data_IF_707887313950
#
_entry.id   IF_707887313950
#
_cell.length_a   1.000
_cell.length_b   1.000
_cell.length_c   1.000
_cell.angle_alpha   90.00
_cell.angle_beta   90.00
_cell.angle_gamma   90.00
#
_symmetry.space_group_name_H-M   'P 1'
#
loop_
_entity.id
_entity.type
_entity.pdbx_description
1 polymer ?
#
# COMPACT_ATOMS: atom_id res chain seq x y z
N UNK A 1 -2.79 -17.12 -2.59
CA UNK A 1 -1.49 -16.01 -2.58
C UNK A 1 -1.07 -16.33 -0.94
N UNK A 2 0.53 -15.91 -0.80
CA UNK A 2 1.14 -15.71 0.56
C UNK A 2 1.71 -14.34 0.96
N UNK A 3 1.77 -14.00 1.81
CA UNK A 3 2.12 -12.67 2.07
C UNK A 3 3.34 -11.68 1.14
N UNK A 4 4.15 -12.85 0.85
CA UNK A 4 4.68 -12.28 0.11
C UNK A 4 4.57 -11.84 -1.51
N UNK A 5 4.23 -12.78 -1.86
CA UNK A 5 3.52 -12.87 -3.45
C UNK A 5 2.25 -11.41 -3.28
N UNK A 6 1.64 -11.48 -2.15
CA UNK A 6 0.62 -10.31 -2.34
C UNK A 6 1.39 -8.82 -1.92
N UNK A 7 2.10 -8.64 -1.57
CA UNK A 7 3.48 -7.90 -1.04
C UNK A 7 4.15 -7.04 -1.94
N UNK A 8 4.56 -8.29 -2.75
CA UNK A 8 5.31 -8.22 -4.18
C UNK A 8 4.54 -7.16 -5.61
N UNK A 9 3.17 -8.10 -5.56
CA UNK A 9 2.43 -7.35 -6.22
C UNK A 9 1.93 -5.90 -6.16
N UNK A 10 1.69 -6.03 -4.67
CA UNK A 10 1.15 -4.66 -4.43
C UNK A 10 1.92 -3.35 -4.40
N UNK A 11 3.43 -3.77 -3.89
CA UNK A 11 4.62 -2.98 -4.62
C UNK A 11 4.78 -2.70 -5.80
N UNK A 12 4.48 -3.49 -7.03
CA UNK A 12 4.75 -3.08 -8.27
C UNK A 12 3.77 -2.03 -8.78
N UNK A 13 2.36 -2.42 -8.30
CA UNK A 13 1.20 -1.59 -8.30
C UNK A 13 1.12 -0.38 -7.62
N UNK A 14 1.42 -0.40 -6.48
CA UNK A 14 1.54 1.19 -5.92
C UNK A 14 2.84 1.99 -6.45
N UNK A 15 3.65 1.82 -7.46
CA UNK A 15 4.84 1.98 -8.37
C UNK A 15 4.36 2.39 -9.47
N UNK A 16 3.90 1.34 -10.07
CA UNK A 16 3.17 2.29 -11.27
C UNK A 16 1.91 3.23 -11.63
N UNK A 17 0.98 3.38 -10.81
CA UNK A 17 -0.28 3.93 -10.25
C UNK A 17 1.03 5.37 -9.70
N UNK A 18 1.93 5.14 -8.76
CA UNK A 18 2.00 7.05 -8.43
C UNK A 18 3.37 7.49 -9.13
N UNK A 19 4.02 6.27 -10.41
CA UNK A 19 4.13 6.69 -11.34
C UNK A 19 3.45 7.48 -12.75
N UNK A 20 2.84 6.71 -13.18
CA UNK A 20 1.51 7.65 -13.62
C UNK A 20 0.97 9.19 -13.03
N UNK A 21 0.69 9.02 -11.90
CA UNK A 21 0.63 10.23 -11.15
C UNK A 21 1.12 11.16 -11.18
N UNK A 22 2.65 10.85 -10.80
CA UNK A 22 3.86 11.68 -10.77
C UNK A 22 3.93 12.43 -12.53
N UNK A 23 3.64 11.67 -13.09
CA UNK A 23 4.43 12.17 -14.68
C UNK A 23 2.99 13.09 -15.47
N UNK A 24 1.71 12.96 -14.68
CA UNK A 24 1.02 13.18 -15.93
C UNK A 24 0.28 15.22 -15.97
N UNK A 25 -0.06 15.46 -16.81
CA UNK A 25 -0.16 16.74 -16.80
C UNK A 25 -1.47 16.76 -16.03
N UNK A 26 -2.26 16.28 -16.07
CA UNK A 26 -4.02 16.54 -15.96
C UNK A 26 -3.88 16.13 -14.18
N UNK A 27 -4.30 17.01 -13.19
CA UNK A 27 -5.17 17.18 -12.20
C UNK A 27 -5.67 15.73 -12.16
N UNK A 28 -7.12 15.56 -12.69
CA UNK A 28 -7.94 14.59 -12.86
C UNK A 28 -6.98 13.29 -12.57
N UNK A 29 -6.25 13.06 -13.71
CA UNK A 29 -5.44 11.98 -14.17
C UNK A 29 -4.51 11.59 -12.78
N UNK A 30 -4.00 12.68 -12.39
CA UNK A 30 -2.78 12.68 -11.04
C UNK A 30 -3.76 12.27 -10.04
N UNK A 31 -5.08 12.86 -9.17
CA UNK A 31 -5.86 12.11 -8.24
C UNK A 31 -6.45 10.85 -8.98
N UNK A 32 -6.88 10.70 -9.96
CA UNK A 32 -7.57 9.14 -10.27
C UNK A 32 -6.53 8.17 -9.79
N UNK A 33 -5.07 8.26 -10.50
CA UNK A 33 -4.27 7.18 -10.22
C UNK A 33 -3.68 7.17 -8.49
N UNK A 34 -3.28 8.10 -7.96
CA UNK A 34 -2.96 8.19 -6.63
C UNK A 34 -3.89 7.69 -5.56
N UNK A 35 -5.27 7.94 -6.07
CA UNK A 35 -6.33 6.96 -5.58
C UNK A 35 -6.34 5.78 -5.62
N UNK A 36 -6.08 5.15 -6.93
CA UNK A 36 -5.78 3.79 -6.92
C UNK A 36 -4.35 3.37 -6.75
N UNK A 37 -3.42 3.64 -6.22
CA UNK A 37 -2.34 3.78 -5.47
C UNK A 37 -2.91 3.16 -3.86
N UNK A 38 -3.80 4.44 -3.26
CA UNK A 38 -4.04 4.15 -2.19
C UNK A 38 -5.27 2.86 -1.98
N UNK A 39 -6.34 2.60 -2.65
CA UNK A 39 -6.75 1.85 -3.00
C UNK A 39 -5.90 0.25 -3.30
N UNK A 40 -4.77 0.10 -3.26
CA UNK A 40 -4.01 -1.00 -3.64
C UNK A 40 -3.51 -1.12 -2.42
N UNK A 41 -2.75 -0.26 -1.63
CA UNK A 41 -2.53 -0.62 -0.06
C UNK A 41 -3.33 -0.94 0.72
N UNK A 42 -4.94 -0.41 0.57
CA UNK A 42 -5.77 -0.92 1.71
C UNK A 42 -6.02 -2.05 1.26
N UNK A 43 -6.19 -2.25 -0.19
CA UNK A 43 -6.82 -3.87 -0.22
C UNK A 43 -5.81 -4.65 0.35
N UNK A 44 -4.29 -4.86 0.16
CA UNK A 44 -3.40 -4.97 0.85
C UNK A 44 -3.34 -5.43 2.64
N UNK A 45 -3.47 -4.41 3.05
CA UNK A 45 -3.78 -4.57 4.48
C UNK A 45 -4.83 -5.51 4.44
N UNK A 46 -6.15 -5.47 4.28
CA UNK A 46 -7.12 -6.27 4.46
C UNK A 46 -6.77 -7.94 4.06
N UNK A 47 -5.87 -7.85 2.92
CA UNK A 47 -5.52 -9.66 2.76
C UNK A 47 -4.63 -9.49 3.44
N UNK A 48 -3.49 -9.32 4.13
CA UNK A 48 -2.50 -9.56 4.94
C UNK A 48 -3.12 -9.99 6.40
N UNK A 49 -4.12 -9.12 6.92
CA UNK A 49 -4.85 -9.13 8.28
C UNK A 49 -6.00 -10.52 8.10
N UNK A 50 -6.31 -10.83 7.04
CA UNK A 50 -6.86 -12.04 6.88
C UNK A 50 -5.97 -13.40 7.09
N UNK A 51 -4.73 -13.28 6.62
CA UNK A 51 -3.93 -13.91 6.85
C UNK A 51 -3.23 -14.06 8.32
N UNK A 52 -2.95 -12.85 8.89
CA UNK A 52 -2.81 -12.79 10.26
C UNK A 52 -3.87 -13.31 11.39
N UNK A 53 -5.23 -13.38 10.88
CA UNK A 53 -6.34 -13.88 12.14
C UNK A 53 -6.33 -15.28 11.35
N UNK A 54 -5.75 -15.81 10.45
CA UNK A 54 -5.75 -17.80 10.46
C UNK A 54 -4.24 -17.62 11.08
N UNK A 55 -3.20 -17.02 10.89
CA UNK A 55 -1.96 -17.57 11.80
C UNK A 55 -2.21 -17.22 13.32
N UNK A 56 -3.18 -16.36 14.04
CA UNK A 56 -3.54 -16.14 15.17
C UNK A 56 -4.04 -17.01 15.65
N UNK A 57 -5.47 -17.81 15.31
CA UNK A 57 -6.17 -18.78 15.28
C UNK A 57 -5.23 -20.17 15.63
N UNK A 58 -4.00 -20.56 14.90
CA UNK A 58 -3.42 -21.56 15.27
C UNK A 58 -2.20 -20.98 16.02
N UNK A 59 -1.87 -20.38 16.06
CA UNK A 59 -0.42 -19.67 16.95
C UNK A 59 -0.61 -18.43 17.50
N UNK A 60 -0.91 -17.94 18.43
CA UNK A 60 -0.83 -16.38 18.91
C UNK A 60 0.51 -15.76 18.97
N UNK A 61 1.16 -16.40 19.27
CA UNK A 61 2.96 -15.90 19.97
C UNK A 61 3.06 -15.57 18.00
N UNK A 62 3.10 -16.34 16.90
CA UNK A 62 3.44 -16.05 15.68
C UNK A 62 2.78 -15.05 15.12
N UNK A 63 1.59 -14.61 15.69
CA UNK A 63 0.44 -13.79 14.74
C UNK A 63 1.17 -12.18 15.57
N UNK A 64 1.75 -12.10 16.32
CA UNK A 64 2.48 -11.08 16.69
C UNK A 64 3.77 -11.15 16.17
N UNK A 65 4.88 -11.59 15.66
CA UNK A 65 5.74 -11.37 14.83
C UNK A 65 5.51 -11.25 13.74
N UNK A 66 4.06 -11.76 13.07
CA UNK A 66 3.78 -11.68 11.57
C UNK A 66 3.11 -10.21 11.75
N UNK A 67 2.85 -9.40 12.99
CA UNK A 67 2.05 -8.75 12.79
C UNK A 67 2.89 -7.21 12.72
N UNK A 68 3.91 -7.51 13.01
CA UNK A 68 5.31 -6.53 13.65
C UNK A 68 5.58 -6.54 11.76
N UNK A 69 5.67 -7.71 11.20
CA UNK A 69 5.73 -7.89 10.10
C UNK A 69 5.16 -6.48 8.79
N UNK A 70 3.52 -6.73 9.46
CA UNK A 70 2.44 -5.89 8.51
C UNK A 70 2.63 -4.62 8.94
N UNK A 71 3.11 -4.38 10.43
CA UNK A 71 2.91 -2.65 10.16
C UNK A 71 4.28 -2.27 9.88
N UNK A 72 5.31 -2.49 9.57
CA UNK A 72 6.82 -1.98 9.10
C UNK A 72 6.47 -2.24 7.67
N UNK A 73 5.87 -2.99 7.03
CA UNK A 73 5.51 -2.97 5.31
C UNK A 73 4.32 -2.01 4.92
N UNK A 74 3.26 -1.63 5.67
CA UNK A 74 2.27 -0.91 6.12
C UNK A 74 2.80 0.59 6.16
N UNK A 75 4.01 0.76 6.91
CA UNK A 75 4.83 2.63 7.10
C UNK A 75 5.35 2.41 5.38
N UNK A 76 5.98 1.31 5.17
CA UNK A 76 6.94 1.59 3.86
C UNK A 76 5.94 2.16 2.56
N UNK A 77 5.09 1.30 2.44
CA UNK A 77 3.74 1.49 1.35
C UNK A 77 3.17 2.92 1.82
N UNK A 78 2.81 3.44 3.13
CA UNK A 78 2.43 4.86 3.32
C UNK A 78 2.99 5.87 2.56
N UNK A 79 4.70 5.54 3.13
CA UNK A 79 5.51 6.56 2.09
C UNK A 79 5.36 6.36 0.62
N UNK A 80 5.15 5.19 -0.39
CA UNK A 80 5.22 5.17 -0.94
C UNK A 80 3.92 5.65 -1.83
N UNK A 81 3.15 5.81 -0.85
CA UNK A 81 1.79 7.15 -1.08
C UNK A 81 1.48 8.28 -0.69
N UNK A 82 2.38 8.31 -0.72
CA UNK A 82 2.23 10.15 -0.02
C UNK A 82 2.08 11.07 -1.08
N UNK A 83 1.08 12.09 -1.22
CA UNK A 83 0.28 12.98 -1.34
C UNK A 83 1.15 14.01 -2.18
N UNK A 84 2.12 14.17 -1.04
CA UNK A 84 3.74 15.30 -1.56
C UNK A 84 3.81 14.65 -2.63
N UNK A 85 4.79 13.57 -2.97
CA UNK A 85 5.07 12.95 -3.98
C UNK A 85 4.35 13.44 -5.42
N UNK A 86 3.29 13.80 -5.40
CA UNK A 86 2.25 13.97 -6.81
C UNK A 86 2.81 15.52 -7.00
N UNK A 87 3.46 16.35 -7.71
CA UNK A 87 3.17 17.96 -7.77
C UNK A 87 1.91 18.51 -8.40
N UNK A 88 1.14 17.88 -8.87
CA UNK A 88 -0.23 18.55 -9.00
C UNK A 88 -1.05 18.43 -8.18
N UNK A 89 -1.29 17.58 -6.91
CA UNK A 89 -1.37 17.22 -5.62
C UNK A 89 -1.15 17.99 -4.69
N UNK A 90 0.05 18.40 -4.34
CA UNK A 90 0.28 18.89 -3.17
C UNK A 90 -0.56 20.14 -2.74
N UNK A 91 -0.58 19.91 -1.47
CA UNK A 91 -1.29 21.38 -0.61
C UNK A 91 -0.48 22.44 -1.00
N UNK A 92 -1.25 23.74 -1.36
CA UNK A 92 -0.43 25.02 -1.31
C UNK A 92 -0.01 25.59 -0.16
N UNK A 93 1.21 26.27 0.29
CA UNK A 93 2.23 26.33 1.31
C UNK A 93 1.02 27.49 2.24
#
# INVERSE_FOLDING_TARGET
>A
MNYDEITKITAERISDYMTEAVNTDSKSVAEMFHNAAWGVLSLWFELVTKIDLDIHKKNRYASYDFRRKIEMQHEEFQKMTEREQVPLLKLPE
#
